data_IF_491709253972
#
_entry.id   IF_491709253972
#
_cell.length_a   1.000
_cell.length_b   1.000
_cell.length_c   1.000
_cell.angle_alpha   90.00
_cell.angle_beta   90.00
_cell.angle_gamma   90.00
#
_symmetry.space_group_name_H-M   'P 1'
#
loop_
_entity.id
_entity.type
_entity.pdbx_description
1 polymer ?
#
# COMPACT_ATOMS: atom_id res chain seq x y z
N UNK A 1 17.44 -15.72 25.31
CA UNK A 1 16.79 -17.03 25.17
C UNK A 1 15.59 -17.14 24.10
N UNK A 2 14.88 -16.39 24.48
CA UNK A 2 13.49 -15.90 23.63
C UNK A 2 13.86 -15.13 22.59
N UNK A 3 14.87 -14.26 22.17
CA UNK A 3 15.30 -13.42 21.10
C UNK A 3 16.27 -14.11 19.98
N UNK A 4 16.67 -14.94 20.84
CA UNK A 4 17.34 -15.69 19.53
C UNK A 4 16.90 -16.89 18.87
N UNK A 5 15.65 -17.72 19.26
CA UNK A 5 14.46 -18.17 19.08
C UNK A 5 13.40 -17.83 18.33
N UNK A 6 13.28 -16.74 17.91
CA UNK A 6 12.45 -16.13 17.16
C UNK A 6 13.84 -15.63 15.84
N UNK A 7 14.56 -14.92 16.19
CA UNK A 7 15.89 -15.06 14.88
C UNK A 7 16.05 -16.31 14.36
N UNK A 8 16.13 -18.01 14.93
CA UNK A 8 16.10 -18.89 14.42
C UNK A 8 14.93 -19.38 13.08
N UNK A 9 13.55 -18.91 14.13
CA UNK A 9 12.37 -19.43 13.22
C UNK A 9 12.16 -18.79 12.40
N UNK A 10 12.71 -16.80 12.35
CA UNK A 10 12.46 -16.40 10.93
C UNK A 10 13.79 -17.00 9.57
N UNK A 11 14.59 -17.42 10.16
CA UNK A 11 16.31 -18.17 9.10
C UNK A 11 15.40 -19.53 8.50
N UNK A 12 14.71 -20.04 9.27
CA UNK A 12 13.99 -21.56 8.75
C UNK A 12 13.00 -21.51 7.72
N UNK A 13 12.05 -20.04 7.92
CA UNK A 13 11.26 -20.49 6.92
C UNK A 13 10.95 -19.82 5.57
N UNK A 14 10.94 -20.55 4.63
CA UNK A 14 11.52 -20.43 2.79
C UNK A 14 9.78 -19.82 2.87
N UNK A 15 9.66 -18.87 1.61
CA UNK A 15 8.68 -18.35 1.17
C UNK A 15 7.44 -17.38 2.40
N UNK A 16 8.25 -16.47 3.46
CA UNK A 16 7.54 -16.02 4.04
C UNK A 16 7.25 -14.39 3.68
N UNK A 17 6.60 -13.85 4.28
CA UNK A 17 6.12 -11.80 4.28
C UNK A 17 6.79 -11.52 5.68
N UNK A 18 7.54 -10.70 5.84
CA UNK A 18 8.34 -10.23 7.29
C UNK A 18 7.67 -8.96 7.17
N UNK A 19 6.54 -8.36 8.04
CA UNK A 19 6.13 -6.51 8.07
C UNK A 19 6.44 -6.40 9.20
N UNK A 20 7.24 -5.21 8.74
CA UNK A 20 7.66 -4.53 9.86
C UNK A 20 6.91 -2.77 9.85
N UNK A 21 6.41 -2.89 10.87
CA UNK A 21 4.99 -1.62 11.50
C UNK A 21 5.60 -1.08 12.62
N UNK A 22 6.20 -0.33 12.77
CA UNK A 22 6.83 0.86 11.25
C UNK A 22 8.28 0.98 11.77
N UNK A 23 8.91 1.60 11.35
CA UNK A 23 10.11 2.04 11.00
C UNK A 23 10.21 2.92 12.06
N UNK A 24 9.39 3.84 12.22
CA UNK A 24 9.49 4.79 13.51
C UNK A 24 9.37 4.56 14.49
N UNK A 25 9.24 3.48 14.89
CA UNK A 25 9.21 2.40 16.31
C UNK A 25 10.41 1.85 16.43
N UNK A 26 11.19 1.46 15.77
CA UNK A 26 12.53 1.18 16.11
C UNK A 26 13.37 1.97 16.76
N UNK A 27 13.67 1.92 17.90
CA UNK A 27 14.44 2.28 18.91
C UNK A 27 15.43 1.78 18.92
N UNK A 28 16.60 2.62 18.92
CA UNK A 28 18.16 1.92 19.28
C UNK A 28 17.94 1.87 21.06
N UNK A 29 18.93 0.52 21.00
CA UNK A 29 19.49 0.32 22.69
C UNK A 29 19.56 1.16 23.55
N UNK A 30 20.78 2.13 23.20
CA UNK A 30 21.32 3.67 23.68
C UNK A 30 20.49 4.33 23.82
N UNK A 31 19.65 4.55 23.13
CA UNK A 31 18.55 5.21 23.24
C UNK A 31 17.36 4.92 24.59
N UNK A 32 17.15 3.54 24.62
CA UNK A 32 16.09 2.83 25.78
C UNK A 32 17.05 2.95 26.91
N UNK A 33 18.25 3.01 27.03
CA UNK A 33 18.86 2.90 28.11
C UNK A 33 19.19 4.33 28.57
N UNK A 34 19.12 4.96 27.61
CA UNK A 34 19.69 6.65 27.56
C UNK A 34 18.68 7.63 28.98
N UNK A 35 19.40 8.57 29.03
CA UNK A 35 18.44 9.53 29.75
C UNK A 35 17.42 9.92 29.28
N UNK A 36 16.25 10.97 29.46
CA UNK A 36 15.24 11.82 29.32
C UNK A 36 15.94 13.25 28.54
N UNK A 37 16.22 13.52 27.22
CA UNK A 37 17.41 15.07 26.64
C UNK A 37 18.58 14.25 26.19
N UNK A 38 18.94 12.83 26.43
CA UNK A 38 20.57 12.46 25.54
C UNK A 38 20.06 12.87 24.04
N UNK A 39 20.71 13.27 23.31
CA UNK A 39 20.83 13.53 22.02
C UNK A 39 21.42 12.41 21.20
N UNK A 40 20.56 11.89 20.33
CA UNK A 40 20.97 10.29 19.62
C UNK A 40 20.80 10.82 17.98
N UNK A 41 21.11 12.12 17.92
CA UNK A 41 21.39 12.51 16.47
C UNK A 41 21.58 11.46 15.35
N UNK A 42 21.33 10.92 14.50
CA UNK A 42 21.22 10.25 13.22
C UNK A 42 21.54 8.37 14.20
N UNK A 43 21.28 8.53 15.30
CA UNK A 43 22.19 6.93 15.13
C UNK A 43 20.75 5.94 14.75
N UNK A 44 19.45 6.06 14.58
CA UNK A 44 18.84 5.72 13.82
C UNK A 44 18.85 5.54 12.38
N UNK A 45 19.07 6.06 11.98
CA UNK A 45 19.94 6.03 10.81
C UNK A 45 20.95 5.25 10.07
N UNK A 46 22.00 5.33 11.05
CA UNK A 46 22.93 4.61 11.32
C UNK A 46 23.30 3.31 11.45
N UNK A 47 22.41 2.76 12.32
CA UNK A 47 21.82 1.56 12.82
C UNK A 47 20.55 0.56 11.46
N UNK A 48 19.79 1.44 10.79
CA UNK A 48 19.23 1.20 9.84
C UNK A 48 20.11 0.78 8.88
N UNK A 49 21.33 1.66 8.19
CA UNK A 49 22.11 1.16 7.01
C UNK A 49 22.74 0.00 7.33
N UNK A 50 23.15 -0.12 8.81
CA UNK A 50 23.68 -1.70 9.00
C UNK A 50 23.16 -2.55 8.82
N UNK A 51 21.61 -2.76 9.77
CA UNK A 51 20.47 -3.60 9.56
C UNK A 51 20.59 -3.94 8.16
N UNK A 52 20.32 -2.88 7.14
CA UNK A 52 19.70 -3.28 5.77
C UNK A 52 20.79 -3.75 5.02
N UNK A 53 21.90 -4.05 5.25
CA UNK A 53 22.81 -4.43 4.67
C UNK A 53 23.60 -5.95 4.82
N UNK A 54 22.73 -6.07 6.11
CA UNK A 54 22.88 -7.33 6.70
C UNK A 54 21.59 -8.50 6.32
N UNK A 55 20.08 -7.61 6.12
CA UNK A 55 19.55 -8.56 6.23
C UNK A 55 19.15 -8.17 4.33
N UNK A 56 19.85 -7.33 3.43
CA UNK A 56 19.90 -7.92 2.02
C UNK A 56 20.50 -8.90 1.48
N UNK A 57 21.47 -9.66 2.05
CA UNK A 57 22.23 -10.79 1.80
C UNK A 57 21.44 -11.78 2.72
N UNK A 58 20.34 -12.28 3.65
CA UNK A 58 20.11 -12.72 3.99
C UNK A 58 18.34 -12.95 3.36
N UNK A 59 17.90 -11.89 2.86
CA UNK A 59 16.69 -11.71 1.92
C UNK A 59 16.84 -12.47 1.00
N UNK A 60 18.17 -12.61 0.11
CA UNK A 60 18.21 -12.44 -1.64
C UNK A 60 18.06 -14.28 -1.70
N UNK A 61 18.69 -14.50 -0.16
CA UNK A 61 18.95 -16.20 -0.18
C UNK A 61 17.21 -17.34 0.62
N UNK A 62 16.66 -16.49 0.88
CA UNK A 62 15.33 -16.64 1.41
C UNK A 62 13.92 -16.62 0.69
N UNK A 63 14.00 -16.36 0.05
CA UNK A 63 12.37 -15.99 -1.07
C UNK A 63 11.67 -15.24 -0.20
N UNK A 64 11.97 -14.39 0.89
CA UNK A 64 11.39 -14.01 1.99
C UNK A 64 10.82 -12.30 1.09
N UNK A 65 9.60 -11.81 1.53
CA UNK A 65 9.12 -10.39 0.86
C UNK A 65 9.35 -9.66 2.23
N UNK A 66 10.10 -8.56 2.27
CA UNK A 66 10.16 -7.90 3.20
C UNK A 66 9.37 -6.11 3.25
N UNK A 67 8.50 -6.41 3.67
CA UNK A 67 7.80 -4.89 3.61
C UNK A 67 7.76 -4.52 5.06
N UNK A 68 8.44 -2.78 4.84
CA UNK A 68 8.60 -1.70 5.69
C UNK A 68 7.91 -0.80 5.22
N UNK A 69 6.96 -0.13 6.80
CA UNK A 69 5.93 0.29 6.72
C UNK A 69 6.61 1.90 7.66
N UNK A 70 6.80 2.74 6.72
CA UNK A 70 7.23 4.22 7.04
C UNK A 70 6.12 5.58 7.22
N UNK A 71 6.61 6.20 8.40
CA UNK A 71 5.67 7.77 8.10
C UNK A 71 6.82 8.56 7.06
N UNK A 72 5.56 9.77 6.88
CA UNK A 72 6.49 10.75 6.24
C UNK A 72 6.48 11.92 7.41
N UNK A 73 7.51 12.66 7.56
CA UNK A 73 8.01 13.51 8.38
C UNK A 73 8.16 14.97 7.74
N UNK A 74 7.80 16.29 8.07
CA UNK A 74 8.20 17.20 7.69
C UNK A 74 9.63 17.89 8.11
N UNK A 75 10.56 18.32 7.39
CA UNK A 75 11.77 18.67 7.70
C UNK A 75 10.84 20.88 7.71
N UNK A 76 11.17 20.95 9.23
CA UNK A 76 11.05 22.47 9.24
C UNK A 76 12.23 23.50 8.52
N UNK A 77 12.33 24.41 7.84
CA UNK A 77 13.21 25.47 7.16
C UNK A 77 13.51 24.97 6.09
N UNK A 78 12.63 23.98 5.20
CA UNK A 78 13.35 23.78 3.59
C UNK A 78 12.93 24.87 2.74
N UNK A 79 13.25 25.66 2.51
CA UNK A 79 12.97 26.94 1.51
C UNK A 79 12.49 26.41 0.30
N UNK A 80 13.46 25.31 -0.92
CA UNK A 80 12.77 24.60 -1.71
C UNK A 80 12.84 23.25 -1.78
N UNK A 81 12.66 22.88 -2.52
CA UNK A 81 12.51 20.56 -3.04
C UNK A 81 11.24 20.50 -1.89
N UNK A 82 10.81 19.41 -1.73
CA UNK A 82 10.24 18.41 -0.77
C UNK A 82 10.43 18.45 0.46
N UNK A 83 10.04 19.16 1.79
CA UNK A 83 10.25 19.31 2.76
C UNK A 83 9.98 17.85 3.78
N UNK A 84 9.58 17.16 3.07
CA UNK A 84 9.12 15.46 3.28
C UNK A 84 10.09 14.23 2.88
N UNK A 85 9.99 13.35 4.65
CA UNK A 85 11.47 12.96 4.81
C UNK A 85 10.99 12.01 5.73
N UNK A 86 11.47 10.64 5.54
CA UNK A 86 11.15 8.90 6.36
C UNK A 86 11.89 9.16 7.59
N UNK A 87 11.78 8.50 8.62
CA UNK A 87 12.20 7.84 9.68
C UNK A 87 13.46 6.72 9.11
N UNK A 88 14.32 6.83 9.74
CA UNK A 88 15.28 5.71 9.81
C UNK A 88 16.23 6.36 9.01
N UNK A 89 16.38 7.65 8.65
CA UNK A 89 17.37 7.79 7.28
C UNK A 89 16.88 7.47 5.76
N UNK A 90 17.80 7.57 4.81
CA UNK A 90 17.93 7.33 3.61
C UNK A 90 17.87 6.16 3.11
N UNK A 91 18.73 5.09 4.13
CA UNK A 91 18.97 3.77 3.61
C UNK A 91 17.77 3.06 3.19
N UNK A 92 16.41 3.14 3.36
CA UNK A 92 15.63 2.17 2.96
C UNK A 92 15.37 3.18 1.37
N UNK A 93 15.20 3.56 0.82
CA UNK A 93 15.30 4.60 -0.29
C UNK A 93 16.24 3.81 -1.57
N UNK A 94 17.20 3.69 -0.77
CA UNK A 94 18.25 2.38 -2.06
C UNK A 94 18.50 1.53 -1.72
N UNK A 95 17.71 0.81 -0.84
CA UNK A 95 17.48 -0.57 -0.81
C UNK A 95 16.28 -1.76 -1.02
N UNK A 96 15.25 -0.65 -0.81
CA UNK A 96 14.36 -0.97 -1.73
C UNK A 96 13.98 -1.83 -3.11
N UNK A 97 13.22 -2.76 -3.34
CA UNK A 97 12.73 -2.75 -4.96
C UNK A 97 12.07 -2.13 -5.66
N UNK A 98 11.02 -2.23 -4.11
CA UNK A 98 9.79 -1.34 -4.71
C UNK A 98 9.29 0.01 -3.63
N UNK A 99 8.51 0.74 -4.17
CA UNK A 99 8.57 1.93 -3.04
C UNK A 99 7.00 2.49 -3.71
N UNK A 100 6.15 2.38 -2.47
CA UNK A 100 5.09 3.22 -2.14
C UNK A 100 4.69 4.71 -1.86
N UNK A 101 4.02 5.23 -2.37
CA UNK A 101 3.57 6.32 -1.82
C UNK A 101 2.40 6.58 -1.53
N UNK A 102 1.34 6.22 -0.53
CA UNK A 102 0.44 5.73 0.32
C UNK A 102 -0.36 7.42 1.16
N UNK A 103 -1.49 7.81 -0.28
CA UNK A 103 -1.87 9.27 0.50
C UNK A 103 -3.63 9.20 0.48
N UNK A 104 -3.91 9.50 1.59
CA UNK A 104 -5.39 9.56 1.73
C UNK A 104 -5.72 11.45 0.79
N UNK A 105 -6.43 11.07 0.23
CA UNK A 105 -7.31 11.85 -0.98
C UNK A 105 -7.86 13.23 0.45
N UNK A 106 -9.43 11.61 0.37
CA UNK A 106 -10.52 12.93 1.04
C UNK A 106 -11.27 11.86 2.12
N UNK A 107 -11.54 11.87 2.35
CA UNK A 107 -13.05 10.92 3.54
C UNK A 107 -13.88 11.41 2.76
N UNK A 108 -14.52 9.56 2.93
CA UNK A 108 -16.12 9.19 2.28
C UNK A 108 -16.69 9.44 3.76
N UNK A 109 -17.85 10.19 3.34
CA UNK A 109 -18.98 10.26 4.12
C UNK A 109 -20.04 9.77 3.99
N UNK A 110 -21.21 9.16 4.81
CA UNK A 110 -22.46 9.18 4.73
C UNK A 110 -23.21 9.32 5.84
N UNK A 111 -24.23 9.71 5.52
CA UNK A 111 -25.38 10.53 6.73
C UNK A 111 -24.66 11.57 7.47
N UNK A 112 -23.26 12.44 6.97
CA UNK A 112 -22.12 13.14 8.17
C UNK A 112 -21.44 12.61 8.99
N UNK A 113 -21.34 11.27 8.90
CA UNK A 113 -20.44 10.41 9.32
C UNK A 113 -19.12 10.29 8.44
N UNK A 114 -17.90 10.05 9.05
CA UNK A 114 -16.75 9.53 8.13
C UNK A 114 -16.93 7.86 8.41
N UNK A 115 -17.05 7.15 7.05
CA UNK A 115 -16.92 5.40 7.10
C UNK A 115 -15.61 4.85 6.32
N UNK A 116 -15.16 6.04 5.89
CA UNK A 116 -13.94 5.93 5.27
C UNK A 116 -13.16 6.65 4.90
N UNK A 117 -11.95 6.07 3.69
CA UNK A 117 -10.67 6.89 3.09
C UNK A 117 -10.64 6.70 1.54
N UNK A 118 -10.73 7.87 0.48
CA UNK A 118 -10.77 7.52 -0.86
C UNK A 118 -8.95 8.12 -0.51
N UNK A 119 -8.01 7.03 -1.02
CA UNK A 119 -6.77 6.64 -0.70
C UNK A 119 -5.80 6.37 -2.22
N UNK A 120 -4.91 6.99 -2.51
CA UNK A 120 -4.57 7.03 -3.80
C UNK A 120 -2.71 6.31 -3.19
N UNK A 121 -2.65 5.26 -4.16
CA UNK A 121 -1.29 4.77 -4.18
C UNK A 121 -0.26 4.74 -5.82
N UNK A 122 0.45 5.51 -5.43
CA UNK A 122 1.84 6.04 -6.14
C UNK A 122 3.29 4.84 -6.27
N UNK A 123 3.33 4.46 -7.59
CA UNK A 123 4.89 2.95 -7.13
C UNK A 123 5.78 4.67 -7.87
N UNK A 124 6.70 5.22 -6.57
CA UNK A 124 7.39 5.89 -6.72
C UNK A 124 8.91 5.37 -7.61
N UNK A 125 9.05 4.14 -7.36
CA UNK A 125 10.27 3.27 -6.84
C UNK A 125 9.64 1.97 -7.62
N UNK A 126 10.30 1.50 -8.67
CA UNK A 126 9.81 -0.20 -8.76
C UNK A 126 11.35 -0.86 -9.94
N UNK A 127 11.82 -1.86 -9.45
CA UNK A 127 12.97 -2.14 -10.19
C UNK A 127 12.61 -3.52 -10.88
N UNK A 128 11.78 -4.14 -10.73
CA UNK A 128 10.89 -5.19 -11.45
C UNK A 128 10.20 -5.37 -12.47
N UNK A 129 9.38 -4.03 -13.17
CA UNK A 129 8.48 -3.21 -13.51
C UNK A 129 8.43 -1.81 -13.53
N UNK A 130 7.80 -1.26 -14.79
CA UNK A 130 7.68 -0.05 -15.06
C UNK A 130 7.49 0.90 -13.70
N UNK A 131 8.18 1.85 -12.94
CA UNK A 131 7.12 3.03 -11.87
C UNK A 131 6.56 3.78 -12.57
N UNK A 132 6.03 4.84 -11.54
CA UNK A 132 4.98 5.66 -11.79
C UNK A 132 3.69 5.76 -12.00
N UNK A 133 3.02 4.26 -12.04
CA UNK A 133 1.77 4.34 -12.03
C UNK A 133 1.10 4.26 -10.66
N UNK A 134 -0.17 4.85 -10.65
CA UNK A 134 -1.27 5.03 -9.57
C UNK A 134 -2.30 4.14 -9.85
N UNK A 135 -3.13 4.00 -8.32
CA UNK A 135 -3.97 3.05 -8.10
C UNK A 135 -4.90 4.31 -7.34
N UNK A 136 -5.95 4.21 -7.45
CA UNK A 136 -7.21 4.78 -6.06
C UNK A 136 -8.38 4.13 -6.48
N UNK A 137 -8.03 4.32 -4.48
CA UNK A 137 -9.51 2.87 -4.43
C UNK A 137 -9.85 3.33 -3.03
N UNK A 138 -10.99 2.74 -1.95
CA UNK A 138 -11.60 3.69 -1.18
C UNK A 138 -11.11 2.27 -0.14
N UNK A 139 -10.75 2.59 1.09
CA UNK A 139 -10.98 1.83 2.41
C UNK A 139 -11.62 2.11 3.31
N UNK A 140 -12.86 1.12 3.48
CA UNK A 140 -13.93 1.63 4.45
C UNK A 140 -13.25 1.28 6.19
N UNK A 141 -13.56 2.12 7.04
CA UNK A 141 -13.27 1.40 8.12
C UNK A 141 -13.81 0.21 8.77
N UNK A 142 -13.38 -0.59 9.76
CA UNK A 142 -13.60 -1.97 9.32
C UNK A 142 -13.92 -3.10 8.81
N UNK A 143 -13.63 -2.47 7.31
CA UNK A 143 -14.08 -3.41 6.21
C UNK A 143 -12.79 -3.21 5.87
N UNK A 144 -12.05 -2.68 5.21
CA UNK A 144 -10.62 -2.79 4.48
C UNK A 144 -10.88 -1.70 3.32
N UNK A 145 -10.59 -2.52 2.13
CA UNK A 145 -10.38 -1.59 0.72
C UNK A 145 -11.87 -2.34 -0.37
N UNK A 146 -12.67 -1.33 -0.53
CA UNK A 146 -13.82 -1.89 -0.87
C UNK A 146 -14.18 -2.35 -2.35
N UNK A 147 -14.04 -3.49 -2.58
CA UNK A 147 -13.92 -4.42 -3.94
C UNK A 147 -14.67 -4.08 -4.87
N UNK A 148 -16.04 -3.76 -4.39
CA UNK A 148 -16.95 -3.31 -5.33
C UNK A 148 -16.91 -1.94 -6.12
N UNK A 149 -16.50 -1.20 -4.97
CA UNK A 149 -16.07 -0.14 -5.39
C UNK A 149 -14.90 0.30 -6.51
N UNK A 150 -14.03 -0.60 -6.56
CA UNK A 150 -12.79 -0.37 -7.50
C UNK A 150 -12.77 -0.97 -8.98
N UNK A 151 -13.70 -2.48 -8.31
CA UNK A 151 -14.62 -2.85 -9.78
C UNK A 151 -15.30 -1.87 -10.14
N UNK A 152 -16.06 -1.36 -9.77
CA UNK A 152 -16.50 -0.52 -10.62
C UNK A 152 -16.24 0.52 -11.42
N UNK A 153 -15.44 1.37 -10.71
CA UNK A 153 -14.44 2.16 -11.24
C UNK A 153 -13.26 1.85 -12.50
N UNK A 154 -12.97 0.88 -12.18
CA UNK A 154 -12.15 -0.32 -12.95
C UNK A 154 -12.71 -0.16 -14.68
N UNK A 155 -14.09 -0.68 -14.07
CA UNK A 155 -14.99 -1.25 -15.37
C UNK A 155 -15.52 -0.30 -15.75
N UNK A 156 -15.82 1.39 -15.19
CA UNK A 156 -16.18 2.66 -16.08
C UNK A 156 -15.12 2.77 -16.97
N UNK A 157 -13.83 2.65 -16.24
CA UNK A 157 -12.53 3.59 -17.31
C UNK A 157 -12.58 2.53 -18.43
N UNK A 158 -12.47 1.43 -18.34
CA UNK A 158 -12.40 0.48 -19.67
C UNK A 158 -14.09 0.47 -20.68
N UNK A 159 -14.88 1.16 -20.15
CA UNK A 159 -16.55 1.16 -20.82
C UNK A 159 -16.75 -0.86 -20.51
N UNK A 160 -17.10 -1.24 -19.70
CA UNK A 160 -17.27 -2.73 -19.38
C UNK A 160 -18.61 -1.81 -19.11
N UNK A 161 -18.57 -1.12 -18.09
CA UNK A 161 -19.64 -0.29 -17.30
C UNK A 161 -20.15 0.71 -17.94
N UNK A 162 -21.01 0.94 -18.40
CA UNK A 162 -21.45 2.26 -19.16
C UNK A 162 -21.55 3.88 -17.85
N UNK A 163 -20.81 4.77 -17.91
CA UNK A 163 -21.13 5.38 -17.27
C UNK A 163 -22.12 6.85 -17.96
N UNK A 164 -23.18 6.95 -17.76
CA UNK A 164 -23.91 8.52 -18.69
C UNK A 164 -24.27 9.60 -17.20
N UNK A 165 -23.28 10.24 -17.61
CA UNK A 165 -24.16 11.45 -15.96
C UNK A 165 -24.03 10.87 -15.09
N UNK A 166 -24.88 10.67 -13.59
CA UNK A 166 -24.99 10.26 -12.63
C UNK A 166 -24.99 8.18 -12.87
N UNK A 167 -25.61 7.95 -14.17
CA UNK A 167 -26.02 6.66 -14.38
C UNK A 167 -24.92 5.37 -14.43
N UNK A 168 -24.77 4.86 -13.96
CA UNK A 168 -24.26 3.26 -14.30
C UNK A 168 -25.29 2.11 -14.66
N UNK A 169 -24.98 1.67 -16.18
CA UNK A 169 -25.12 0.87 -16.44
C UNK A 169 -24.21 -0.36 -16.99
N UNK A 170 -24.71 -1.67 -17.17
CA UNK A 170 -24.40 -3.05 -17.40
C UNK A 170 -25.27 -3.45 -18.79
N UNK A 171 -24.30 -4.24 -19.27
CA UNK A 171 -25.37 -4.92 -21.00
C UNK A 171 -26.62 -4.21 -20.80
N UNK A 172 -26.52 -2.97 -21.13
CA UNK A 172 -28.03 -2.32 -21.33
C UNK A 172 -29.15 -1.85 -20.04
N UNK A 173 -28.65 -2.42 -18.92
CA UNK A 173 -29.75 -2.63 -17.82
C UNK A 173 -28.95 -1.63 -17.05
N UNK A 174 -29.60 -0.48 -15.80
CA UNK A 174 -28.91 0.19 -15.43
C UNK A 174 -28.77 -0.11 -14.06
N UNK A 175 -27.65 -0.27 -13.32
CA UNK A 175 -27.17 -1.07 -12.38
C UNK A 175 -27.46 0.08 -11.22
N UNK A 176 -27.36 1.28 -11.24
CA UNK A 176 -27.29 2.69 -10.40
C UNK A 176 -27.34 3.69 -10.85
N UNK A 177 -27.96 4.79 -9.42
CA UNK A 177 -28.12 6.13 -9.96
C UNK A 177 -26.83 6.90 -8.64
N UNK A 178 -25.60 7.11 -9.51
CA UNK A 178 -24.53 7.59 -8.38
C UNK A 178 -23.92 6.29 -7.93
N UNK A 179 -22.81 6.53 -7.60
CA UNK A 179 -21.60 5.22 -7.60
C UNK A 179 -21.69 4.36 -5.87
N UNK A 180 -22.21 5.27 -5.64
CA UNK A 180 -23.05 4.07 -3.74
C UNK A 180 -23.66 3.33 -4.05
N UNK A 181 -25.19 3.77 -4.81
CA UNK A 181 -26.00 2.62 -4.98
C UNK A 181 -25.69 1.86 -6.37
N UNK A 182 -25.15 1.95 -7.38
CA UNK A 182 -24.25 0.96 -8.07
C UNK A 182 -23.25 0.14 -7.48
N UNK A 183 -22.45 0.86 -5.93
CA UNK A 183 -22.05 -0.27 -5.22
C UNK A 183 -22.64 -1.25 -5.10
N UNK A 184 -23.55 -1.01 -3.90
CA UNK A 184 -24.65 -1.68 -3.40
C UNK A 184 -25.21 -2.65 -4.26
N UNK A 185 -25.86 -2.37 -5.55
CA UNK A 185 -26.34 -3.16 -6.51
C UNK A 185 -25.63 -3.84 -6.49
N UNK A 186 -24.16 -4.11 -6.99
CA UNK A 186 -22.89 -5.05 -7.22
C UNK A 186 -22.73 -5.78 -5.81
N UNK A 187 -23.02 -5.60 -4.85
CA UNK A 187 -22.94 -6.35 -3.59
C UNK A 187 -23.93 -7.32 -3.52
N UNK A 188 -25.71 -6.84 -3.78
CA UNK A 188 -26.29 -7.70 -3.59
C UNK A 188 -26.85 -8.58 -5.09
N UNK A 189 -25.78 -8.34 -6.10
CA UNK A 189 -25.84 -9.02 -7.09
C UNK A 189 -23.98 -9.87 -7.55
N UNK A 190 -24.06 -11.01 -6.61
CA UNK A 190 -22.36 -11.22 -6.73
C UNK A 190 -21.88 -11.46 -7.92
N UNK A 191 -22.96 -12.48 -8.64
CA UNK A 191 -22.49 -13.17 -10.24
C UNK A 191 -21.69 -11.83 -10.89
N UNK A 192 -22.93 -10.86 -10.69
CA UNK A 192 -22.88 -9.57 -11.95
C UNK A 192 -21.54 -8.61 -11.68
N UNK A 193 -20.83 -9.26 -9.91
CA UNK A 193 -20.11 -8.25 -9.64
C UNK A 193 -18.98 -9.08 -10.19
N UNK A 194 -18.87 -10.66 -9.80
CA UNK A 194 -17.72 -11.70 -10.43
C UNK A 194 -17.21 -11.33 -12.25
N UNK A 195 -18.67 -11.61 -12.81
CA UNK A 195 -18.15 -10.94 -14.44
C UNK A 195 -18.02 -9.66 -14.56
N UNK A 196 -18.47 -8.67 -13.65
CA UNK A 196 -17.55 -7.29 -14.74
C UNK A 196 -15.85 -7.70 -14.20
N UNK A 197 -15.78 -8.44 -12.74
CA UNK A 197 -14.81 -8.55 -12.55
C UNK A 197 -13.50 -9.33 -13.39
N UNK A 198 -14.20 -10.26 -13.81
CA UNK A 198 -13.87 -11.11 -14.69
C UNK A 198 -13.17 -10.53 -16.18
N UNK A 199 -14.38 -9.63 -16.73
CA UNK A 199 -13.69 -8.62 -17.83
C UNK A 199 -12.65 -7.60 -17.51
N UNK A 200 -12.80 -7.20 -16.35
CA UNK A 200 -11.75 -6.22 -16.00
C UNK A 200 -10.55 -6.94 -16.15
N UNK A 201 -10.46 -8.25 -15.32
CA UNK A 201 -9.00 -8.90 -14.78
C UNK A 201 -8.46 -9.24 -16.38
N UNK A 202 -9.58 -10.06 -17.82
CA UNK A 202 -8.94 -10.17 -19.06
C UNK A 202 -8.72 -8.68 -19.48
N UNK A 203 -8.99 -7.61 -19.15
CA UNK A 203 -8.42 -6.11 -20.02
C UNK A 203 -6.85 -6.11 -20.01
N UNK A 204 -6.68 -5.89 -18.28
CA UNK A 204 -5.77 -5.90 -17.75
C UNK A 204 -4.46 -6.93 -17.98
N UNK A 205 -4.70 -8.53 -18.12
CA UNK A 205 -4.31 -9.24 -18.50
C UNK A 205 -3.33 -10.02 -16.98
N UNK A 206 -4.25 -9.87 -15.99
CA UNK A 206 -4.12 -10.13 -14.75
C UNK A 206 -4.04 -11.35 -13.98
N UNK A 207 -4.37 -12.17 -15.24
CA UNK A 207 -5.18 -13.65 -15.24
C UNK A 207 -3.31 -14.57 -15.58
N UNK A 208 -2.33 -13.64 -15.82
CA UNK A 208 -1.05 -14.54 -16.21
C UNK A 208 -1.41 -15.62 -17.32
N UNK A 209 -2.06 -15.36 -18.20
CA UNK A 209 -1.97 -16.11 -19.60
C UNK A 209 -0.52 -15.42 -20.31
N UNK A 210 0.93 -15.98 -19.74
CA UNK A 210 1.74 -15.92 -20.26
C UNK A 210 1.65 -16.90 -21.51
N UNK A 211 1.51 -16.72 -22.39
CA UNK A 211 1.53 -17.14 -23.72
C UNK A 211 3.13 -16.68 -24.09
N UNK A 212 3.90 -18.00 -23.86
CA UNK A 212 5.18 -18.38 -24.43
C UNK A 212 5.91 -17.90 -25.83
#
# INVERSE_FOLDING_TARGET
>A
LHLSIRRQRQMCIRDSIIIVDSVAALVPKAEIEGEMGDSHVGLQARLMSQALRKLTSIISKSNCIVIFINQLREKVGVMFGSPETTTGGRALKFYSSIRLDVRRMESLKQGGEIIGNHTRIKVVKNKVAPPFKEAEFDIMFGKGISKEGDILDLAAQINVVNKSGAWYAYNGEKIGQGRENSKNYLKENPAICDEIEQKVRDFYQLDGSTED
#
